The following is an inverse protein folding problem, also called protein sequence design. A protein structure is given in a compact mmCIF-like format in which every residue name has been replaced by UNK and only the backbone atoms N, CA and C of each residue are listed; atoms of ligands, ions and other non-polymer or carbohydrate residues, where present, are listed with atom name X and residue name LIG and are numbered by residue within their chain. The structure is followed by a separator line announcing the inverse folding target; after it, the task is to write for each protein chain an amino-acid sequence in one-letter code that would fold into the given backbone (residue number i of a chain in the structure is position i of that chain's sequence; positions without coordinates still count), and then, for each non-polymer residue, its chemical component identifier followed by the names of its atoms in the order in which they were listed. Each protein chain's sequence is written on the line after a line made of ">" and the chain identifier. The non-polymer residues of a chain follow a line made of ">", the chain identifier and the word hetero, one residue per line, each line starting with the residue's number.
data_IF_310292048212
#
_entry.id   IF_310292048212
#
_cell.length_a   1.000
_cell.length_b   1.000
_cell.length_c   1.000
_cell.angle_alpha   90.00
_cell.angle_beta   90.00
_cell.angle_gamma   90.00
#
_symmetry.space_group_name_H-M   'P 1'
#
loop_
_entity.id
_entity.type
_entity.pdbx_description
1 polymer ?
#
# COMPACT_ATOMS: atom_id res chain seq x y z
N UNK A 1 53.83 28.51 -35.36
CA UNK A 1 52.59 29.22 -35.05
C UNK A 1 51.82 28.35 -34.91
N UNK A 2 50.47 27.96 -34.17
CA UNK A 2 50.09 27.45 -32.98
C UNK A 2 49.35 26.12 -33.92
N UNK A 3 49.02 24.51 -33.77
CA UNK A 3 48.15 24.18 -33.67
C UNK A 3 46.90 24.42 -32.55
N UNK A 4 45.93 24.41 -33.20
CA UNK A 4 44.88 24.58 -32.57
C UNK A 4 44.03 22.96 -32.92
N UNK A 5 43.75 22.09 -31.92
CA UNK A 5 42.98 20.67 -32.42
C UNK A 5 41.68 20.61 -31.09
N UNK A 6 40.72 19.90 -31.36
CA UNK A 6 39.50 20.05 -30.61
C UNK A 6 38.74 20.80 -30.46
N UNK A 7 36.95 20.99 -30.88
CA UNK A 7 35.84 21.66 -30.39
C UNK A 7 34.85 20.01 -30.37
N UNK A 8 35.17 18.73 -30.87
CA UNK A 8 34.20 17.91 -30.95
C UNK A 8 33.69 17.06 -30.18
N UNK A 9 35.07 16.55 -29.21
CA UNK A 9 35.04 16.33 -27.61
C UNK A 9 33.87 16.01 -26.98
N UNK A 10 34.25 17.42 -26.84
CA UNK A 10 33.78 18.16 -25.14
C UNK A 10 31.93 17.74 -25.80
N UNK A 11 31.55 18.18 -26.82
CA UNK A 11 29.70 18.04 -26.99
C UNK A 11 29.08 16.60 -26.58
N UNK A 12 30.41 15.58 -26.94
CA UNK A 12 29.87 14.65 -26.48
C UNK A 12 29.69 13.77 -25.09
N UNK A 13 30.54 13.83 -24.73
CA UNK A 13 30.34 13.70 -23.31
C UNK A 13 29.18 14.43 -22.43
N UNK A 14 28.79 15.78 -22.88
CA UNK A 14 28.14 16.57 -22.21
C UNK A 14 26.55 15.84 -22.57
N UNK A 15 26.35 15.47 -23.62
CA UNK A 15 24.90 14.88 -24.52
C UNK A 15 24.58 13.46 -23.62
N UNK A 16 25.83 12.79 -23.87
CA UNK A 16 26.10 10.96 -23.18
C UNK A 16 25.97 11.72 -21.67
N UNK A 17 26.53 12.37 -20.48
CA UNK A 17 25.96 12.42 -19.52
C UNK A 17 24.75 13.25 -19.45
N UNK A 18 23.91 13.92 -19.81
CA UNK A 18 22.30 14.12 -19.79
C UNK A 18 21.87 13.12 -20.51
N UNK A 19 21.52 12.00 -21.33
CA UNK A 19 21.18 11.16 -21.66
C UNK A 19 21.02 10.07 -20.07
N UNK A 20 22.29 9.94 -19.35
CA UNK A 20 22.47 8.99 -18.17
C UNK A 20 21.50 9.90 -17.02
N UNK A 21 21.40 11.19 -16.84
CA UNK A 21 20.66 11.45 -15.78
C UNK A 21 19.02 11.79 -15.97
N UNK A 22 19.04 11.65 -17.66
CA UNK A 22 17.53 11.84 -17.66
C UNK A 22 17.01 10.49 -17.62
N UNK A 23 17.86 8.81 -17.37
CA UNK A 23 17.43 7.84 -17.10
C UNK A 23 17.32 7.70 -15.37
N UNK A 24 17.77 7.95 -14.41
CA UNK A 24 17.86 8.31 -12.81
C UNK A 24 16.86 9.01 -12.74
N UNK A 25 16.12 10.26 -12.91
CA UNK A 25 14.88 10.42 -13.27
C UNK A 25 13.87 9.85 -13.30
N UNK A 26 13.83 8.70 -12.65
CA UNK A 26 12.87 7.51 -12.73
C UNK A 26 12.52 8.15 -11.07
N UNK A 27 11.59 9.43 -10.96
CA UNK A 27 10.87 9.84 -9.77
C UNK A 27 10.43 8.40 -9.05
N UNK A 28 10.92 7.57 -7.96
CA UNK A 28 10.33 6.78 -7.17
C UNK A 28 8.92 7.51 -6.84
N UNK A 29 7.98 7.11 -7.65
CA UNK A 29 6.28 7.36 -7.11
C UNK A 29 6.49 7.54 -5.64
N UNK A 30 5.97 8.73 -4.77
CA UNK A 30 5.74 8.53 -3.61
C UNK A 30 5.27 7.05 -3.11
N UNK A 31 5.89 6.60 -2.68
CA UNK A 31 4.71 4.99 -2.16
C UNK A 31 3.79 5.31 -1.18
N UNK A 32 2.81 4.83 -1.80
CA UNK A 32 1.69 4.87 -1.36
C UNK A 32 0.98 4.57 -0.22
N UNK A 33 0.88 5.41 1.34
CA UNK A 33 1.24 5.25 2.63
C UNK A 33 -0.28 5.15 2.93
N UNK A 34 -0.90 4.42 4.09
CA UNK A 34 -1.93 4.51 4.52
C UNK A 34 -2.04 4.65 6.19
N UNK A 35 -2.97 5.38 6.84
CA UNK A 35 -2.74 5.63 8.52
C UNK A 35 -3.96 4.71 8.46
N UNK A 36 -4.13 3.27 9.07
CA UNK A 36 -5.07 2.62 9.71
C UNK A 36 -6.10 3.68 10.50
N UNK A 37 -5.55 4.18 11.43
CA UNK A 37 -6.55 4.99 12.28
C UNK A 37 -7.16 6.48 11.59
N UNK A 38 -7.00 6.47 10.85
CA UNK A 38 -7.97 7.40 9.80
C UNK A 38 -8.68 7.02 8.73
N UNK A 39 -8.82 5.80 8.88
CA UNK A 39 -9.51 5.01 7.97
C UNK A 39 -10.99 5.17 7.91
N UNK A 40 -11.77 6.01 7.19
CA UNK A 40 -13.30 6.00 7.52
C UNK A 40 -14.52 5.57 6.60
N UNK A 41 -13.90 4.48 5.55
CA UNK A 41 -14.82 3.33 4.95
C UNK A 41 -14.07 2.99 4.10
N UNK A 42 -14.64 1.39 3.42
CA UNK A 42 -13.74 0.84 2.50
C UNK A 42 -15.13 0.31 1.56
N UNK A 43 -14.38 -0.13 0.16
CA UNK A 43 -15.56 -0.73 -0.41
C UNK A 43 -14.57 -1.92 -1.30
N UNK A 44 -15.35 -3.11 -1.54
CA UNK A 44 -14.53 -4.32 -1.80
C UNK A 44 -14.82 -4.39 -3.47
N UNK A 45 -13.53 -3.85 -4.25
CA UNK A 45 -13.76 -4.05 -5.76
C UNK A 45 -13.67 -5.76 -6.35
N UNK A 46 -13.14 -6.44 -5.30
CA UNK A 46 -13.02 -7.87 -5.71
C UNK A 46 -12.55 -8.77 -4.83
N UNK A 47 -12.36 -10.32 -5.07
CA UNK A 47 -12.21 -11.13 -3.68
C UNK A 47 -10.59 -10.79 -3.58
N UNK A 48 -9.88 -9.90 -3.68
CA UNK A 48 -8.42 -9.79 -3.96
C UNK A 48 -7.98 -8.20 -3.28
N UNK A 49 -9.21 -7.07 -4.09
CA UNK A 49 -8.70 -5.86 -3.73
C UNK A 49 -10.24 -5.04 -2.28
N UNK A 50 -9.33 -4.23 -2.20
CA UNK A 50 -10.21 -3.02 -1.42
C UNK A 50 -9.65 -1.79 -1.16
N UNK A 51 -10.74 -1.17 -2.24
CA UNK A 51 -11.00 0.18 -2.13
C UNK A 51 -10.87 0.82 -0.29
N UNK A 52 -10.12 1.81 0.23
CA UNK A 52 -9.92 2.23 1.50
C UNK A 52 -10.10 3.40 1.58
N UNK A 53 -10.69 4.61 2.19
CA UNK A 53 -10.51 5.98 2.31
C UNK A 53 -10.29 6.08 3.99
N UNK A 54 -8.74 7.00 3.74
CA UNK A 54 -7.81 7.54 4.36
C UNK A 54 -8.82 9.59 4.85
N UNK A 55 -9.06 9.52 5.97
CA UNK A 55 -9.73 11.02 5.95
C UNK A 55 -11.11 11.26 4.77
N UNK A 56 -10.30 12.55 4.04
CA UNK A 56 -11.58 13.10 3.25
C UNK A 56 -11.06 12.89 1.75
N UNK A 57 -9.53 12.82 1.34
CA UNK A 57 -9.17 13.00 0.01
C UNK A 57 -8.22 11.94 -0.28
N UNK A 58 -7.83 11.10 0.67
CA UNK A 58 -6.93 10.35 0.34
C UNK A 58 -7.73 8.57 -0.08
N UNK A 59 -7.53 8.29 -1.14
CA UNK A 59 -8.00 6.35 -1.52
C UNK A 59 -6.69 5.50 -1.69
N UNK A 60 -7.03 4.67 -1.32
CA UNK A 60 -5.92 3.20 -1.39
C UNK A 60 -6.89 2.27 -2.08
N UNK A 61 -5.74 1.54 -2.93
CA UNK A 61 -6.13 0.34 -3.20
C UNK A 61 -5.46 -0.50 -2.67
N UNK A 62 -5.93 -1.58 -2.00
CA UNK A 62 -5.40 -2.71 -1.27
C UNK A 62 -5.17 -3.53 -2.05
N UNK A 63 -4.22 -4.08 -2.48
CA UNK A 63 -4.00 -5.91 -3.41
C UNK A 63 -3.70 -6.67 -2.30
N UNK A 64 -4.50 -8.00 -2.26
CA UNK A 64 -3.93 -8.64 -1.26
C UNK A 64 -3.42 -10.17 -2.57
N UNK A 65 -2.40 -10.64 -1.49
CA UNK A 65 -1.77 -12.13 -2.47
C UNK A 65 -2.73 -12.94 -2.99
N UNK A 66 -3.54 -13.15 -2.24
CA UNK A 66 -5.21 -14.48 -2.86
C UNK A 66 -5.96 -13.88 -2.53
N UNK A 67 -7.52 -14.90 -3.00
CA UNK A 67 -8.34 -14.21 -2.55
C UNK A 67 -8.68 -14.05 -0.42
N UNK A 68 -9.48 -13.49 -0.62
CA UNK A 68 -9.72 -13.17 0.79
C UNK A 68 -11.57 -13.54 1.03
N UNK A 69 -11.71 -14.46 1.49
CA UNK A 69 -13.53 -14.77 1.13
C UNK A 69 -14.24 -14.08 2.00
N UNK A 70 -13.51 -13.42 3.29
CA UNK A 70 -13.77 -12.95 4.57
C UNK A 70 -14.18 -11.75 4.56
N UNK A 71 -13.73 -11.19 3.18
CA UNK A 71 -13.98 -9.68 2.67
C UNK A 71 -15.72 -9.60 2.17
N UNK A 72 -16.45 -10.66 1.15
CA UNK A 72 -16.97 -10.45 1.20
C UNK A 72 -18.49 -10.21 2.15
N UNK A 73 -18.26 -10.23 3.42
CA UNK A 73 -19.26 -10.69 4.60
C UNK A 73 -18.61 -9.67 5.89
N UNK A 74 -17.21 -9.27 5.68
CA UNK A 74 -16.72 -8.24 6.56
C UNK A 74 -17.53 -6.89 7.10
N UNK A 75 -17.81 -6.73 8.07
CA UNK A 75 -18.36 -5.61 8.28
C UNK A 75 -17.16 -4.05 8.81
N UNK A 76 -15.87 -4.57 9.06
CA UNK A 76 -14.83 -3.55 9.49
C UNK A 76 -13.51 -4.39 8.65
N UNK A 77 -12.60 -3.23 8.13
CA UNK A 77 -10.93 -3.88 8.45
C UNK A 77 -10.19 -3.26 8.79
N UNK A 78 -9.10 -3.35 9.34
CA UNK A 78 -8.19 -3.33 10.11
C UNK A 78 -6.71 -3.67 9.78
N UNK A 79 -5.64 -3.39 10.07
CA UNK A 79 -4.12 -3.53 9.61
C UNK A 79 -3.34 -4.06 10.56
N UNK A 80 -3.12 -4.98 10.42
CA UNK A 80 -1.80 -5.77 11.51
C UNK A 80 -0.74 -6.06 10.86
N UNK A 81 0.37 -5.88 11.78
CA UNK A 81 1.84 -6.44 11.30
C UNK A 81 1.94 -7.80 12.11
N UNK A 82 1.82 -9.18 11.18
CA UNK A 82 1.57 -9.85 12.05
C UNK A 82 1.66 -11.09 11.46
N UNK A 83 2.61 -12.25 12.79
CA UNK A 83 2.81 -13.51 11.75
C UNK A 83 1.75 -14.51 11.93
N UNK A 84 1.08 -14.33 10.33
CA UNK A 84 0.64 -15.79 9.24
C UNK A 84 1.79 -16.07 8.47
N UNK A 85 3.24 -15.45 9.06
CA UNK A 85 4.37 -16.24 7.62
C UNK A 85 5.66 -16.11 9.18
N UNK A 86 6.58 -17.41 8.90
CA UNK A 86 7.80 -17.38 9.80
C UNK A 86 8.58 -16.20 8.77
N UNK A 87 9.09 -15.34 9.98
CA UNK A 87 10.56 -14.78 9.12
C UNK A 87 11.67 -15.64 9.28
N UNK A 88 12.34 -15.25 8.52
CA UNK A 88 13.93 -16.01 8.71
C UNK A 88 14.55 -15.40 8.94
N UNK A 89 15.24 -15.59 10.41
CA UNK A 89 16.67 -14.05 10.97
C UNK A 89 17.74 -14.52 9.63
N UNK A 90 19.25 -14.22 10.45
CA UNK A 90 20.48 -14.14 9.15
C UNK A 90 20.84 -15.60 9.13
N UNK A 91 20.57 -16.46 10.09
CA UNK A 91 20.98 -17.59 10.52
C UNK A 91 19.57 -19.02 9.29
N UNK A 92 18.99 -18.35 9.36
CA UNK A 92 17.49 -18.86 8.36
C UNK A 92 16.68 -19.66 9.38
N UNK A 93 16.48 -19.44 10.53
CA UNK A 93 15.63 -19.57 11.82
C UNK A 93 14.32 -18.75 11.34
N UNK A 94 13.20 -19.87 11.84
CA UNK A 94 12.15 -18.86 11.74
C UNK A 94 11.67 -18.30 13.00
N UNK A 95 11.43 -17.04 13.47
CA UNK A 95 10.84 -16.15 13.67
C UNK A 95 9.81 -15.73 13.79
N UNK A 96 9.04 -15.82 14.55
CA UNK A 96 7.15 -14.77 14.96
C UNK A 96 7.95 -13.76 15.32
N UNK A 97 7.31 -12.97 13.87
CA UNK A 97 7.47 -11.51 14.61
C UNK A 97 5.82 -10.69 14.97
N UNK A 98 5.67 -11.61 16.05
CA UNK A 98 5.03 -10.42 17.27
C UNK A 98 5.78 -8.88 16.62
N UNK A 99 4.96 -7.98 16.58
CA UNK A 99 4.86 -6.94 16.17
C UNK A 99 3.46 -6.27 16.76
N UNK A 100 3.35 -5.49 17.39
CA UNK A 100 1.72 -4.12 17.77
C UNK A 100 1.24 -4.20 16.36
N UNK A 101 -0.08 -4.94 16.98
CA UNK A 101 -1.26 -5.20 16.25
C UNK A 101 -2.02 -3.90 15.65
N UNK A 102 -1.35 -2.60 15.79
CA UNK A 102 -1.99 -1.54 14.87
C UNK A 102 -0.87 -0.86 14.30
N UNK A 103 -0.04 -0.91 13.72
CA UNK A 103 1.10 0.31 12.42
C UNK A 103 0.35 1.69 12.49
N UNK A 104 1.01 2.59 12.72
CA UNK A 104 0.65 4.12 12.64
C UNK A 104 0.61 4.23 10.93
N UNK A 105 1.73 3.51 10.34
CA UNK A 105 1.29 4.12 8.95
C UNK A 105 1.72 2.14 8.43
N UNK A 106 1.40 2.56 7.01
CA UNK A 106 1.84 1.09 6.32
C UNK A 106 1.70 1.65 4.84
N UNK A 107 2.22 0.63 4.27
CA UNK A 107 2.87 0.86 2.49
C UNK A 107 3.52 -0.35 2.25
N UNK A 108 3.33 -0.49 1.00
CA UNK A 108 3.74 -1.47 0.20
C UNK A 108 5.06 -2.20 0.39
N UNK A 109 5.69 -1.16 1.13
CA UNK A 109 6.99 -2.34 2.20
C UNK A 109 7.03 -2.14 3.30
N UNK A 110 6.03 -2.19 3.97
CA UNK A 110 5.68 -2.54 5.46
C UNK A 110 5.62 -4.03 4.99
N UNK A 111 6.52 -4.89 5.73
CA UNK A 111 6.69 -5.98 5.91
C UNK A 111 5.50 -7.11 6.31
N UNK A 112 5.41 -7.94 6.02
CA UNK A 112 4.17 -9.04 7.05
C UNK A 112 2.60 -8.21 7.01
N UNK A 113 2.63 -7.46 6.40
CA UNK A 113 1.42 -6.46 6.28
C UNK A 113 0.41 -7.40 6.09
N UNK A 114 -0.76 -7.37 6.93
CA UNK A 114 -1.93 -8.19 6.75
C UNK A 114 -3.27 -6.80 6.93
N UNK A 115 -4.09 -7.24 5.66
CA UNK A 115 -5.71 -6.12 6.03
C UNK A 115 -6.48 -7.23 6.94
N UNK A 116 -6.81 -7.27 7.73
CA UNK A 116 -7.88 -7.96 8.91
C UNK A 116 -9.18 -7.67 8.40
N UNK A 117 -9.71 -8.59 7.63
CA UNK A 117 -11.40 -8.85 7.26
C UNK A 117 -12.30 -9.31 8.69
N UNK A 118 -13.01 -8.34 9.86
CA UNK A 118 -13.55 -7.95 10.92
C UNK A 118 -14.66 -8.33 10.46
N UNK A 119 -15.18 -9.30 11.19
CA UNK A 119 -17.20 -9.24 11.23
C UNK A 119 -17.54 -9.77 12.64
N UNK A 120 -18.06 -9.25 13.78
CA UNK A 120 -18.53 -9.13 14.80
C UNK A 120 -17.08 -10.24 15.32
N UNK A 121 -17.20 -10.95 16.00
CA UNK A 121 -15.94 -11.09 17.16
C UNK A 121 -14.63 -12.02 16.05
N UNK A 122 -15.15 -12.62 14.60
CA UNK A 122 -14.62 -13.15 13.82
C UNK A 122 -13.54 -12.00 13.04
N UNK A 123 -12.44 -12.63 13.29
CA UNK A 123 -11.19 -11.95 12.14
C UNK A 123 -10.54 -12.70 11.58
N UNK A 124 -10.27 -12.61 10.02
CA UNK A 124 -9.61 -13.22 9.32
C UNK A 124 -8.45 -12.25 8.59
N UNK A 125 -7.29 -12.87 9.02
CA UNK A 125 -5.75 -12.15 8.01
C UNK A 125 -5.66 -11.96 6.61
N UNK A 126 -5.69 -11.59 5.58
CA UNK A 126 -5.56 -11.43 4.47
C UNK A 126 -4.41 -10.55 3.96
N UNK A 127 -3.04 -11.48 3.69
CA UNK A 127 -1.78 -10.82 3.25
C UNK A 127 -2.08 -9.81 2.32
N UNK A 128 -1.12 -8.82 2.77
CA UNK A 128 -1.17 -7.49 1.25
C UNK A 128 0.03 -7.34 0.63
N UNK A 129 -0.20 -7.60 -0.83
CA UNK A 129 0.49 -7.48 -1.48
C UNK A 129 1.37 -6.15 -1.67
N UNK A 130 0.39 -5.29 -2.31
CA UNK A 130 0.72 -3.54 -2.48
C UNK A 130 -0.45 -2.85 -1.78
N UNK A 131 0.02 -1.38 -1.92
CA UNK A 131 -0.72 -0.67 -1.33
C UNK A 131 -0.82 0.63 -2.96
N UNK A 132 -1.44 1.01 -3.57
CA UNK A 132 -1.59 1.70 -4.50
C UNK A 132 -2.23 2.76 -4.36
N UNK A 133 -1.93 4.49 -4.35
CA UNK A 133 -2.88 5.58 -5.31
C UNK A 133 -4.17 5.17 -5.95
N UNK A 134 -5.07 5.80 -5.35
CA UNK A 134 -6.38 5.17 -5.99
C UNK A 134 -7.33 6.70 -6.21
N UNK A 135 -8.30 6.80 -6.96
CA UNK A 135 -9.33 8.01 -7.20
C UNK A 135 -10.38 7.99 -6.51
N UNK A 136 -10.90 9.29 -5.82
CA UNK A 136 -12.43 9.15 -5.25
C UNK A 136 -13.33 8.42 -6.59
N UNK A 137 -13.12 8.63 -8.25
CA UNK A 137 -13.65 8.34 -9.21
C UNK A 137 -13.62 6.48 -9.02
N UNK A 138 -12.39 5.99 -8.67
CA UNK A 138 -12.31 4.59 -8.03
C UNK A 138 -13.16 3.93 -7.23
N UNK A 139 -13.14 4.75 -5.85
CA UNK A 139 -13.93 4.49 -4.96
C UNK A 139 -15.44 4.68 -5.04
N UNK A 140 -16.28 5.44 -6.13
CA UNK A 140 -17.40 5.55 -6.23
C UNK A 140 -17.95 4.83 -7.32
N UNK A 141 -17.23 4.09 -8.11
CA UNK A 141 -17.37 3.85 -8.88
C UNK A 141 -18.08 1.84 -8.53
N UNK A 142 -16.92 1.60 -7.39
CA UNK A 142 -16.62 0.03 -7.14
C UNK A 142 -17.72 0.05 -6.70
N UNK A 143 -18.47 1.19 -5.45
CA UNK A 143 -19.16 1.11 -4.48
C UNK A 143 -20.73 1.24 -4.99
N UNK A 144 -21.95 0.61 -5.25
CA UNK A 144 -22.90 1.02 -5.16
C UNK A 144 -23.73 1.33 -3.69
N UNK A 145 -24.75 2.70 -3.83
CA UNK A 145 -25.12 2.93 -2.46
C UNK A 145 -25.59 1.68 -1.29
N UNK A 146 -25.09 1.35 -0.12
CA UNK A 146 -25.10 0.47 0.22
C UNK A 146 -23.29 -0.51 0.44
N UNK A 147 -23.00 -0.84 -0.59
CA UNK A 147 -21.62 -1.36 -0.71
C UNK A 147 -20.81 -0.50 -0.02
N UNK A 148 -20.49 0.68 0.18
CA UNK A 148 -19.76 1.26 1.28
C UNK A 148 -19.77 1.22 2.93
N UNK A 149 -18.96 0.74 3.27
CA UNK A 149 -19.25 0.28 4.94
C UNK A 149 -17.98 1.68 5.77
N UNK A 150 -18.59 2.19 6.25
CA UNK A 150 -18.30 2.86 7.18
C UNK A 150 -17.63 2.52 8.59
N UNK A 151 -16.72 3.38 8.84
CA UNK A 151 -15.42 2.32 9.45
C UNK A 151 -15.10 3.52 10.87
N UNK A 152 -15.59 4.43 10.77
CA UNK A 152 -15.64 5.46 12.00
C UNK A 152 -16.35 4.81 13.00
N UNK A 153 -15.28 4.68 14.00
CA UNK A 153 -15.98 3.91 15.57
C UNK A 153 -17.20 5.53 15.70
N UNK A 154 -18.03 4.53 15.83
CA UNK A 154 -18.99 5.54 16.65
C UNK A 154 -18.32 5.48 17.98
N UNK A 155 -18.21 6.67 18.60
CA UNK A 155 -17.59 6.70 19.61
C UNK A 155 -18.67 6.75 20.95
N UNK A 156 -19.76 5.95 21.02
CA UNK A 156 -20.86 5.60 21.70
C UNK A 156 -20.56 3.68 21.37
N UNK A 157 -19.85 3.66 22.75
CA UNK A 157 -19.98 1.92 23.42
C UNK A 157 -18.57 1.86 24.11
N UNK A 158 -18.51 2.68 25.03
CA UNK A 158 -18.12 2.52 26.63
C UNK A 158 -19.07 3.30 27.42
#
# INVERSE_FOLDING_TARGET
>A
MNTTIFPTTFAFVLTALLLVAANFAAAAEPQATLRPERVRGFVIENATTVLVREGRESIRRIVLDGPCASLATTARVDFQIGGAVLSSDEAGRDVSVVLKNAPPVVSTGTPHLNLVAAQGDARTACRVARIEAATSADFDSAGRPGDVRDQRRDAAGR
#
